data_IF_897975757584
#
_entry.id   IF_897975757584
#
_cell.length_a   1.000
_cell.length_b   1.000
_cell.length_c   1.000
_cell.angle_alpha   90.00
_cell.angle_beta   90.00
_cell.angle_gamma   90.00
#
_symmetry.space_group_name_H-M   'P 1'
#
loop_
_entity.id
_entity.type
_entity.pdbx_description
1 polymer ?
#
# COMPACT_ATOMS: atom_id res chain seq x y z
N UNK A 1 4.18 12.11 3.64
CA UNK A 1 5.21 11.30 4.05
C UNK A 1 5.05 10.78 5.03
N UNK A 2 5.17 9.09 5.06
CA UNK A 2 5.02 8.09 5.49
C UNK A 2 5.56 8.34 7.49
N UNK A 3 5.02 7.75 7.80
CA UNK A 3 5.72 7.82 9.45
C UNK A 3 5.26 6.04 9.74
N UNK A 4 5.89 5.93 10.90
CA UNK A 4 6.15 4.86 11.70
C UNK A 4 6.05 4.55 12.34
N UNK A 5 5.21 3.30 13.28
CA UNK A 5 4.65 3.43 14.55
C UNK A 5 4.72 1.94 15.05
N UNK A 6 5.89 1.76 15.72
CA UNK A 6 5.94 0.71 16.60
C UNK A 6 4.83 0.07 17.68
N UNK A 7 4.04 -1.15 17.51
CA UNK A 7 2.64 -1.65 18.27
C UNK A 7 3.46 -2.21 19.63
N UNK A 8 4.84 -2.61 19.68
CA UNK A 8 5.19 -3.15 21.00
C UNK A 8 5.35 -2.05 21.90
N UNK A 9 6.31 -0.95 21.46
CA UNK A 9 6.70 0.20 22.39
C UNK A 9 6.12 1.76 22.17
N UNK A 10 5.34 1.56 21.61
CA UNK A 10 4.57 2.77 21.08
C UNK A 10 5.20 3.99 20.73
N UNK A 11 6.54 3.53 20.03
CA UNK A 11 7.45 4.66 19.51
C UNK A 11 7.03 5.40 18.26
N UNK A 12 7.19 6.23 17.89
CA UNK A 12 7.00 6.87 16.50
C UNK A 12 8.41 7.21 15.88
N UNK A 13 8.67 7.02 14.27
CA UNK A 13 9.52 7.60 13.57
C UNK A 13 8.88 8.18 12.62
N UNK A 14 9.14 9.83 12.47
CA UNK A 14 8.88 10.76 11.46
C UNK A 14 9.72 11.43 10.88
N UNK A 15 11.25 11.70 11.02
CA UNK A 15 12.12 11.94 10.08
C UNK A 15 12.59 11.03 9.10
N UNK A 16 12.66 11.90 8.03
CA UNK A 16 12.01 11.33 6.45
C UNK A 16 13.08 10.22 6.50
N UNK A 17 14.32 10.90 6.59
CA UNK A 17 15.75 10.12 6.62
C UNK A 17 15.52 8.81 7.69
N UNK A 18 15.09 8.87 8.81
CA UNK A 18 15.20 7.61 9.55
C UNK A 18 14.13 6.71 8.79
N UNK A 19 12.68 7.00 8.58
CA UNK A 19 12.06 6.01 7.92
C UNK A 19 12.33 5.34 6.91
N UNK A 20 13.26 6.51 5.79
CA UNK A 20 13.49 5.74 4.47
C UNK A 20 14.58 4.86 5.16
N UNK A 21 15.73 4.67 5.76
CA UNK A 21 16.79 4.15 6.19
C UNK A 21 15.85 2.60 7.21
N UNK A 22 15.14 2.80 7.55
CA UNK A 22 14.48 1.72 8.56
C UNK A 22 14.19 0.85 7.21
N UNK A 23 13.29 1.38 6.93
CA UNK A 23 12.19 0.53 5.34
C UNK A 23 13.73 -0.30 5.08
N UNK A 24 14.86 0.62 3.69
CA UNK A 24 15.64 0.14 3.43
C UNK A 24 15.83 -1.12 3.92
N UNK A 25 16.71 -1.03 5.46
CA UNK A 25 17.27 -1.80 5.83
C UNK A 25 16.00 -3.68 6.18
N UNK A 26 14.99 -3.17 5.93
CA UNK A 26 13.75 -4.69 5.57
C UNK A 26 13.60 -5.02 4.41
N UNK A 27 14.24 -4.87 3.09
CA UNK A 27 14.02 -3.96 1.75
C UNK A 27 12.51 -3.71 1.23
N UNK A 28 11.92 -2.83 1.98
CA UNK A 28 10.80 -2.15 1.87
C UNK A 28 11.27 -1.08 1.21
N UNK A 29 10.82 -0.86 0.20
CA UNK A 29 10.72 0.28 -0.81
C UNK A 29 9.84 1.10 -0.69
N UNK A 30 10.61 2.48 -0.45
CA UNK A 30 9.76 3.86 -0.24
C UNK A 30 10.20 5.00 -1.23
N UNK A 31 9.35 5.30 -1.60
CA UNK A 31 9.40 6.88 -2.77
C UNK A 31 8.40 7.15 -2.20
N UNK A 32 8.46 8.95 -2.26
CA UNK A 32 7.37 10.30 -2.26
C UNK A 32 7.45 11.09 -3.38
N UNK A 33 6.88 10.74 -4.30
CA UNK A 33 6.11 10.87 -5.75
C UNK A 33 5.59 12.40 -5.80
N UNK A 34 5.70 13.15 -6.61
CA UNK A 34 5.54 14.62 -6.42
C UNK A 34 3.72 14.76 -6.81
N UNK A 35 2.69 14.02 -5.58
CA UNK A 35 1.66 14.09 -5.65
C UNK A 35 0.81 15.50 -6.29
N UNK A 36 1.18 16.82 -6.44
CA UNK A 36 1.04 17.89 -6.95
C UNK A 36 0.72 17.86 -8.41
N UNK A 37 1.22 16.86 -9.10
CA UNK A 37 1.27 16.44 -10.62
C UNK A 37 -0.43 16.37 -10.58
N UNK A 38 -1.26 15.51 -9.72
CA UNK A 38 -2.38 14.83 -9.91
C UNK A 38 -3.26 16.35 -9.94
N UNK A 39 -4.17 16.36 -11.21
CA UNK A 39 -5.22 16.86 -11.20
C UNK A 39 -6.05 17.62 -10.23
N UNK A 40 -6.60 18.59 -10.25
CA UNK A 40 -7.56 18.83 -8.76
C UNK A 40 -8.84 18.56 -8.79
N UNK A 41 -9.28 18.09 -9.65
CA UNK A 41 -10.75 16.76 -10.47
C UNK A 41 -10.32 15.88 -9.44
N UNK A 42 -9.50 15.18 -9.34
CA UNK A 42 -9.15 13.73 -9.36
C UNK A 42 -8.70 14.08 -7.27
N UNK A 43 -7.99 14.59 -7.11
CA UNK A 43 -7.47 15.26 -5.47
C UNK A 43 -9.16 14.54 -4.61
N UNK A 44 -8.66 13.94 -3.34
CA UNK A 44 -9.99 13.13 -2.61
C UNK A 44 -10.97 13.05 -3.61
N UNK A 45 -11.42 12.45 -4.67
CA UNK A 45 -11.96 11.97 -5.71
C UNK A 45 -12.43 10.37 -5.40
N UNK A 46 -13.31 9.99 -4.59
CA UNK A 46 -13.47 8.05 -4.34
C UNK A 46 -14.29 7.86 -5.00
N UNK A 47 -14.88 8.23 -6.02
CA UNK A 47 -16.02 7.57 -6.87
C UNK A 47 -15.30 7.58 -8.51
N UNK A 48 -14.22 7.04 -8.51
CA UNK A 48 -13.52 7.19 -9.87
C UNK A 48 -14.41 6.57 -10.91
N UNK A 49 -14.71 7.22 -12.07
CA UNK A 49 -14.87 6.74 -13.66
C UNK A 49 -13.99 6.09 -14.05
N UNK A 50 -13.78 5.52 -15.02
CA UNK A 50 -12.66 4.60 -15.71
C UNK A 50 -11.76 5.76 -16.30
N UNK A 51 -12.36 6.44 -17.19
CA UNK A 51 -11.53 7.91 -17.33
C UNK A 51 -10.90 8.51 -16.04
N UNK A 52 -11.44 8.66 -15.48
CA UNK A 52 -10.14 9.37 -13.91
C UNK A 52 -9.17 7.98 -13.51
N UNK A 53 -9.71 7.06 -13.57
CA UNK A 53 -8.45 5.79 -12.98
C UNK A 53 -7.37 5.91 -14.33
N UNK A 54 -7.52 6.34 -15.76
CA UNK A 54 -6.90 6.32 -16.64
C UNK A 54 -5.98 7.65 -16.71
N UNK A 55 -6.75 8.65 -16.36
CA UNK A 55 -5.77 10.19 -15.69
C UNK A 55 -5.02 9.80 -14.56
N UNK A 56 -5.60 9.26 -13.95
CA UNK A 56 -4.08 8.65 -12.66
C UNK A 56 -3.19 8.16 -12.81
N UNK A 57 -3.23 7.15 -13.70
CA UNK A 57 -2.48 6.43 -14.46
C UNK A 57 -1.41 6.91 -15.33
N UNK A 58 -2.15 7.94 -15.99
CA UNK A 58 -1.43 8.71 -17.03
C UNK A 58 -0.41 9.88 -16.14
N UNK A 59 -0.53 10.47 -14.91
CA UNK A 59 -0.24 11.79 -14.71
C UNK A 59 0.97 10.66 -13.95
N UNK A 60 0.90 9.83 -13.66
CA UNK A 60 2.28 9.11 -12.82
C UNK A 60 2.93 8.12 -14.00
N UNK A 61 2.40 7.69 -15.31
CA UNK A 61 3.16 7.28 -16.11
C UNK A 61 4.58 6.90 -15.72
N UNK A 62 5.68 7.66 -15.89
CA UNK A 62 7.30 8.05 -15.87
C UNK A 62 7.42 7.43 -14.67
N UNK A 63 7.02 7.94 -13.38
CA UNK A 63 7.47 7.14 -11.71
C UNK A 63 6.88 5.41 -11.89
N UNK A 64 5.90 5.21 -12.36
CA UNK A 64 5.63 4.02 -12.45
C UNK A 64 6.40 2.91 -13.28
N UNK A 65 6.79 3.75 -14.52
CA UNK A 65 7.96 2.96 -15.94
C UNK A 65 8.73 2.94 -14.95
N UNK A 66 9.53 3.80 -14.42
CA UNK A 66 10.46 3.81 -13.73
C UNK A 66 10.65 2.90 -12.64
N UNK A 67 10.27 2.76 -11.70
CA UNK A 67 9.69 1.30 -10.54
C UNK A 67 10.05 0.20 -11.18
N UNK A 68 8.78 -0.23 -12.05
CA UNK A 68 8.17 -1.04 -12.84
C UNK A 68 9.85 -1.74 -13.81
N UNK A 69 10.43 -0.67 -14.20
CA UNK A 69 11.64 -1.29 -15.08
C UNK A 69 13.00 -1.76 -14.20
N UNK A 70 12.72 -0.82 -12.74
CA UNK A 70 13.98 -1.35 -11.93
C UNK A 70 13.79 -2.82 -10.64
N UNK A 71 12.38 -3.23 -11.04
CA UNK A 71 11.40 -3.92 -9.84
C UNK A 71 11.31 -5.45 -10.57
N UNK A 72 10.72 -5.07 -12.27
CA UNK A 72 10.33 -6.07 -13.24
C UNK A 72 8.70 -5.93 -13.18
N UNK A 73 8.08 -5.01 -12.72
CA UNK A 73 6.63 -4.96 -12.54
C UNK A 73 6.36 -4.98 -14.33
N UNK A 74 4.81 -5.16 -14.26
CA UNK A 74 4.06 -5.65 -15.68
C UNK A 74 2.75 -4.69 -15.60
N UNK A 75 2.16 -4.93 -14.82
CA UNK A 75 0.77 -3.48 -14.87
C UNK A 75 0.54 -3.22 -13.59
N UNK A 76 -0.26 -2.17 -13.95
CA UNK A 76 -0.69 -1.46 -12.71
C UNK A 76 -2.53 -1.19 -13.46
N UNK A 77 -3.21 -0.69 -12.02
CA UNK A 77 -4.33 -0.39 -11.52
C UNK A 77 -5.04 0.57 -10.88
N UNK A 78 -5.75 1.01 -11.00
CA UNK A 78 -6.70 1.99 -9.60
C UNK A 78 -7.30 1.56 -9.32
N UNK A 79 -7.31 1.44 -7.41
CA UNK A 79 -8.55 0.99 -6.44
C UNK A 79 -8.81 2.27 -5.98
N UNK A 80 -10.40 2.13 -5.48
CA UNK A 80 -11.02 3.14 -4.77
C UNK A 80 -11.67 2.31 -3.46
N UNK A 81 -11.11 2.56 -1.58
CA UNK A 81 -12.17 2.21 -1.02
C UNK A 81 -12.69 3.08 -0.43
N UNK A 82 -13.81 3.12 0.10
CA UNK A 82 -14.56 4.31 0.91
C UNK A 82 -16.10 4.00 1.45
N UNK A 83 -16.40 4.46 2.46
CA UNK A 83 -17.75 3.78 2.61
C UNK A 83 -18.77 3.86 1.54
N UNK A 84 -18.42 4.66 0.43
CA UNK A 84 -19.55 4.15 -0.66
C UNK A 84 -19.24 2.81 -1.28
N UNK A 85 -17.96 2.36 -0.91
CA UNK A 85 -17.67 1.22 -1.38
C UNK A 85 -18.97 -0.23 -1.14
N UNK A 86 -19.59 -1.05 -1.96
CA UNK A 86 -20.37 -1.59 -1.82
C UNK A 86 -19.71 -2.67 -0.67
N UNK A 87 -20.19 -3.41 0.07
CA UNK A 87 -19.72 -4.65 1.04
C UNK A 87 -18.35 -4.25 1.82
N UNK A 88 -18.31 -2.63 2.10
CA UNK A 88 -16.36 -2.13 2.29
C UNK A 88 -16.10 -3.60 3.84
N UNK A 89 -17.21 -3.42 4.70
CA UNK A 89 -16.36 -4.03 5.91
C UNK A 89 -16.09 -5.86 5.78
N UNK A 90 -16.68 -6.33 4.46
CA UNK A 90 -16.43 -7.52 4.19
C UNK A 90 -15.06 -7.68 3.60
N UNK A 91 -14.77 -6.58 2.47
CA UNK A 91 -13.53 -6.37 1.69
C UNK A 91 -12.33 -6.10 2.97
N UNK A 92 -12.30 -5.65 3.71
CA UNK A 92 -11.82 -5.17 5.04
C UNK A 92 -11.28 -6.21 5.80
N UNK A 93 -12.19 -6.98 6.48
CA UNK A 93 -11.44 -8.17 6.87
C UNK A 93 -11.20 -9.08 6.09
N UNK A 94 -10.69 -9.03 5.03
CA UNK A 94 -9.63 -9.86 3.90
C UNK A 94 -8.27 -9.18 4.36
N UNK A 95 -8.42 -7.82 4.08
CA UNK A 95 -7.02 -7.22 4.08
C UNK A 95 -6.27 -7.16 5.83
N UNK A 96 -7.26 -7.24 7.02
CA UNK A 96 -7.01 -6.96 7.94
C UNK A 96 -6.36 -8.31 8.55
N UNK A 97 -6.74 -9.61 8.28
CA UNK A 97 -6.00 -10.96 8.22
C UNK A 97 -4.74 -10.70 7.76
N UNK A 98 -3.91 -11.31 8.35
CA UNK A 98 -2.16 -11.49 8.48
C UNK A 98 -2.44 -12.05 7.34
N UNK A 99 -1.24 -11.93 6.44
CA UNK A 99 -1.31 -12.52 4.84
C UNK A 99 0.28 -12.34 4.36
N UNK A 100 0.93 -13.04 3.14
CA UNK A 100 2.13 -13.00 2.73
C UNK A 100 1.35 -13.48 1.20
N UNK A 101 2.31 -12.63 0.14
CA UNK A 101 2.32 -12.44 -0.87
C UNK A 101 3.60 -13.80 -1.36
N UNK A 102 3.25 -14.09 -3.23
CA UNK A 102 4.52 -14.77 -3.37
C UNK A 102 5.05 -13.66 -4.78
N UNK A 103 4.30 -12.80 -5.32
CA UNK A 103 4.83 -11.24 -5.50
C UNK A 103 4.98 -10.23 -4.60
N UNK A 104 5.91 -9.32 -4.61
CA UNK A 104 5.46 -8.01 -3.86
C UNK A 104 4.38 -7.33 -3.86
N UNK A 105 3.86 -6.91 -2.41
CA UNK A 105 2.79 -5.99 -2.84
C UNK A 105 2.97 -4.36 -2.92
N UNK A 106 2.81 -3.73 -4.38
CA UNK A 106 3.19 -2.62 -4.52
C UNK A 106 1.93 -1.44 -4.56
N UNK A 107 2.28 -0.11 -3.59
CA UNK A 107 1.23 0.60 -3.78
C UNK A 107 1.42 1.76 -3.76
N UNK A 108 0.78 2.53 -4.53
CA UNK A 108 1.28 4.47 -4.60
C UNK A 108 -0.11 4.70 -4.09
N UNK A 109 -0.18 5.36 -3.38
CA UNK A 109 -1.18 6.19 -2.44
C UNK A 109 -1.79 7.69 -3.18
N UNK A 110 -2.81 7.90 -3.55
CA UNK A 110 -3.13 8.66 -4.74
C UNK A 110 -4.04 9.68 -3.77
N UNK A 111 -4.85 9.21 -3.02
CA UNK A 111 -6.36 10.02 -1.84
C UNK A 111 -6.26 9.48 -0.77
N UNK A 112 -6.66 9.87 0.06
CA UNK A 112 -6.88 9.53 1.52
C UNK A 112 -5.69 8.53 2.35
N UNK A 113 -6.08 7.62 3.23
CA UNK A 113 -4.62 6.89 4.26
C UNK A 113 -5.19 5.48 4.11
N UNK A 114 -3.76 4.75 4.57
CA UNK A 114 -3.82 3.22 4.53
C UNK A 114 -2.34 2.99 5.29
N UNK A 115 -2.81 2.28 6.21
CA UNK A 115 -1.87 1.90 6.76
C UNK A 115 -1.32 -0.15 6.87
N UNK A 116 -0.24 -0.38 5.96
CA UNK A 116 0.72 -1.55 6.30
C UNK A 116 1.47 -1.49 7.91
N UNK A 117 0.77 -2.92 8.28
CA UNK A 117 1.42 -3.52 9.30
C UNK A 117 2.05 -4.91 9.21
N UNK A 118 3.61 -4.54 9.15
CA UNK A 118 4.43 -5.50 8.87
C UNK A 118 5.19 -6.18 9.78
N UNK A 119 4.86 -7.62 9.98
CA UNK A 119 5.65 -8.26 11.14
C UNK A 119 7.57 -7.94 10.72
N UNK A 120 7.70 -7.67 12.01
CA UNK A 120 9.79 -7.68 12.06
C UNK A 120 10.09 -8.57 13.37
N UNK A 121 10.52 -9.67 12.82
CA UNK A 121 11.44 -10.39 13.40
C UNK A 121 12.35 -9.97 14.87
N UNK A 122 12.78 -8.35 14.78
CA UNK A 122 13.37 -8.36 15.59
C UNK A 122 13.00 -6.74 16.71
N UNK A 123 11.67 -6.34 15.95
CA UNK A 123 10.89 -5.28 16.65
C UNK A 123 9.32 -5.88 16.38
N UNK A 124 8.80 -6.74 16.46
CA UNK A 124 7.67 -7.22 16.48
C UNK A 124 7.02 -6.25 15.12
N UNK A 125 5.72 -6.28 15.40
CA UNK A 125 4.81 -4.95 14.28
C UNK A 125 5.26 -3.90 14.37
N UNK A 126 5.50 -3.59 13.45
CA UNK A 126 5.61 -1.68 13.50
C UNK A 126 4.44 -1.33 11.64
N UNK A 127 3.68 -0.17 12.33
CA UNK A 127 2.85 0.58 11.22
C UNK A 127 3.73 1.18 10.34
N UNK A 128 3.21 1.39 8.99
CA UNK A 128 3.88 1.78 8.07
C UNK A 128 2.69 2.86 7.77
N UNK A 129 2.57 4.11 7.85
CA UNK A 129 0.67 5.10 7.80
C UNK A 129 1.83 6.03 6.60
N UNK A 130 0.58 5.76 5.44
CA UNK A 130 1.03 6.11 4.59
C UNK A 130 -0.25 7.45 4.23
N UNK A 131 0.27 8.53 2.87
CA UNK A 131 0.10 10.09 2.34
C UNK A 131 -0.33 9.85 1.20
N UNK A 132 -0.77 10.78 0.51
CA UNK A 132 -0.71 11.34 -0.64
C UNK A 132 0.37 11.25 -1.73
N UNK A 133 1.17 10.23 -2.08
CA UNK A 133 2.06 10.76 -2.59
C UNK A 133 3.46 9.62 -2.17
N UNK A 134 2.83 9.04 -1.38
CA UNK A 134 3.22 7.85 -0.56
C UNK A 134 3.65 6.44 -1.95
N UNK A 135 4.95 6.18 -2.24
CA UNK A 135 5.15 4.69 -2.89
C UNK A 135 5.48 3.90 -1.77
N UNK A 136 5.26 2.54 -1.98
CA UNK A 136 5.23 1.50 -1.17
C UNK A 136 5.20 -0.05 -1.58
N UNK A 137 6.90 -0.76 -1.64
CA UNK A 137 6.83 -2.16 -1.77
C UNK A 137 7.34 -3.05 -0.61
N UNK A 138 6.52 -3.57 -0.60
CA UNK A 138 5.92 -4.93 0.24
C UNK A 138 6.98 -5.64 -0.37
N UNK A 139 8.31 -6.31 0.35
CA UNK A 139 8.63 -7.72 -0.53
C UNK A 139 8.14 -9.14 -0.29
N UNK A 140 7.79 -9.86 -1.28
CA UNK A 140 7.29 -11.13 -1.13
C UNK A 140 7.95 -11.88 -0.44
N UNK A 141 7.23 -12.92 0.31
CA UNK A 141 6.64 -13.88 1.81
C UNK A 141 6.48 -12.55 3.17
N UNK A 142 6.74 -11.88 2.78
CA UNK A 142 6.42 -10.74 4.21
C UNK A 142 5.27 -10.78 4.80
N UNK A 143 5.41 -10.94 6.19
CA UNK A 143 3.87 -11.21 6.72
C UNK A 143 3.46 -9.79 6.86
N UNK A 144 2.11 -9.76 6.68
CA UNK A 144 1.94 -7.96 6.88
C UNK A 144 0.07 -7.93 7.37
N UNK A 145 -0.43 -7.21 7.11
CA UNK A 145 -2.15 -7.01 7.10
C UNK A 145 -1.96 -5.54 6.30
N UNK A 146 -3.16 -4.56 5.82
CA UNK A 146 -3.72 -3.48 5.91
C UNK A 146 -4.98 -3.16 6.15
N UNK A 147 -4.56 -1.43 6.80
CA UNK A 147 -6.11 -1.28 7.22
C UNK A 147 -6.03 -0.10 6.30
N UNK A 148 -7.28 0.78 6.96
CA UNK A 148 -7.64 2.23 6.37
C UNK A 148 -7.54 3.09 7.75
N UNK A 149 -6.68 4.13 7.71
CA UNK A 149 -6.91 4.93 8.57
C UNK A 149 -8.56 5.40 9.00
N UNK A 150 -8.59 6.45 10.05
CA UNK A 150 -10.02 6.75 10.66
C UNK A 150 -10.75 7.31 9.74
N UNK A 151 -10.44 8.10 8.74
CA UNK A 151 -10.89 8.43 7.50
C UNK A 151 -11.60 7.45 6.43
N UNK A 152 -11.38 6.36 6.81
CA UNK A 152 -12.08 4.83 6.27
C UNK A 152 -12.03 5.04 4.68
N UNK A 153 -10.79 5.53 4.08
CA UNK A 153 -11.06 6.24 2.58
C UNK A 153 -9.45 5.76 1.65
N UNK A 154 -9.61 5.04 0.83
CA UNK A 154 -8.25 5.18 0.11
C UNK A 154 -8.40 5.13 -1.16
N UNK A 155 -7.29 6.30 -2.17
CA UNK A 155 -7.24 5.58 -4.33
C UNK A 155 -5.91 5.48 -3.69
N UNK A 156 -5.65 4.41 -4.15
CA UNK A 156 -4.57 3.97 -4.36
C UNK A 156 -4.04 2.57 -6.15
N UNK A 157 -3.29 3.40 -6.68
CA UNK A 157 -2.37 2.68 -7.67
C UNK A 157 -2.13 1.50 -7.24
N UNK A 158 -2.25 0.14 -8.21
CA UNK A 158 -1.80 -0.61 -7.28
C UNK A 158 -0.37 -1.47 -8.69
N UNK A 159 0.50 -2.21 -8.57
CA UNK A 159 1.66 -2.49 -9.30
C UNK A 159 1.97 -4.00 -9.16
N UNK A 160 2.02 -4.67 -10.55
CA UNK A 160 1.87 -6.13 -10.17
C UNK A 160 3.06 -6.61 -11.37
N UNK A 161 3.84 -7.51 -10.67
CA UNK A 161 4.84 -8.59 -11.30
C UNK A 161 3.53 -9.24 -12.18
N UNK A 162 2.81 -9.89 -11.50
CA UNK A 162 1.69 -10.97 -11.91
C UNK A 162 0.28 -10.94 -11.34
N UNK A 163 -0.49 -11.11 -12.25
CA UNK A 163 -1.58 -11.51 -11.36
C UNK A 163 -2.26 -12.42 -10.18
N UNK A 164 -1.52 -13.30 -10.75
CA UNK A 164 -1.65 -14.91 -9.98
C UNK A 164 -0.74 -14.33 -8.40
N UNK A 165 0.38 -13.85 -8.29
CA UNK A 165 1.13 -13.89 -7.08
C UNK A 165 0.82 -12.60 -6.03
N UNK A 166 -0.14 -11.78 -6.33
CA UNK A 166 -0.84 -11.02 -5.05
C UNK A 166 -2.16 -11.63 -4.66
N UNK A 167 -2.36 -13.14 -4.92
CA UNK A 167 -3.16 -13.53 -3.91
C UNK A 167 -2.98 -14.02 -2.63
N UNK A 168 -3.68 -13.45 -1.47
CA UNK A 168 -3.18 -13.50 0.14
C UNK A 168 -2.84 -15.19 0.22
N UNK A 169 -2.10 -15.31 0.88
CA UNK A 169 -1.92 -16.64 1.18
C UNK A 169 -2.04 -16.36 2.91
N UNK A 170 -3.15 -16.86 3.48
CA UNK A 170 -3.25 -16.95 4.89
C UNK A 170 -2.70 -18.34 5.04
N UNK A 171 -1.84 -18.61 6.30
CA UNK A 171 -1.87 -19.44 7.42
C UNK A 171 -2.69 -20.59 6.94
N UNK A 172 -2.78 -21.75 7.19
CA UNK A 172 -3.43 -23.07 7.08
C UNK A 172 -3.83 -22.69 8.52
N UNK A 173 -5.28 -22.22 8.58
CA UNK A 173 -5.87 -22.40 9.83
C UNK A 173 -5.98 -24.07 10.04
N UNK A 174 -5.51 -24.31 11.41
CA UNK A 174 -5.27 -25.76 11.86
C UNK A 174 -6.83 -25.67 11.95
N UNK A 175 -7.52 -26.53 10.70
CA UNK A 175 -8.60 -27.18 10.61
C UNK A 175 -8.55 -28.55 11.08
N UNK A 176 -8.57 -28.56 12.43
CA UNK A 176 -8.59 -29.37 13.22
C UNK A 176 -10.06 -30.44 13.01
N UNK A 177 -10.17 -31.06 12.26
CA UNK A 177 -11.05 -32.53 12.30
C UNK A 177 -11.64 -32.66 13.21
#
# INVERSE_FOLDING_TARGET
MATIYFQQTEERVSEQQEVRAFLESRDILYEAWDIAKLPASLQENYQLTDEDKEAILATFREEIQDVSARRGYKTADVISLSDATPNLDELLVNFQKEHHHTDDEVRFIVSGHGIFAIDDAERGYFNIELNPGDLISVPVNTRHYFTLQEDRQVVAVRIFVTTEGWVPIYDKENVTA
#
